data_IF_066387660993
#
_entry.id   IF_066387660993
#
_cell.length_a   1.000
_cell.length_b   1.000
_cell.length_c   1.000
_cell.angle_alpha   90.00
_cell.angle_beta   90.00
_cell.angle_gamma   90.00
#
_symmetry.space_group_name_H-M   'P 1'
#
loop_
_entity.id
_entity.type
_entity.pdbx_description
1 polymer ?
#
# COMPACT_ATOMS: atom_id res chain seq x y z
N UNK A 1 -22.77 35.83 -48.06
CA UNK A 1 -22.53 36.97 -47.83
C UNK A 1 -22.31 37.24 -45.67
N UNK A 2 -20.54 36.91 -45.97
CA UNK A 2 -19.71 38.30 -45.81
C UNK A 2 -18.19 37.48 -45.68
N UNK A 3 -17.38 38.03 -46.19
CA UNK A 3 -15.65 37.49 -46.64
C UNK A 3 -15.20 37.78 -44.92
N UNK A 4 -14.22 37.16 -44.66
CA UNK A 4 -12.87 37.66 -44.74
C UNK A 4 -11.53 36.19 -44.03
N UNK A 5 -10.88 35.79 -45.23
CA UNK A 5 -9.52 35.23 -45.60
C UNK A 5 -8.42 34.88 -44.75
N UNK A 6 -7.49 34.11 -45.15
CA UNK A 6 -6.34 33.26 -45.07
C UNK A 6 -5.43 34.52 -44.76
N UNK A 7 -3.96 34.34 -44.20
CA UNK A 7 -3.10 33.35 -45.01
C UNK A 7 -2.62 31.87 -44.68
N UNK A 8 -2.45 31.35 -45.66
CA UNK A 8 -1.41 29.90 -45.92
C UNK A 8 0.01 30.37 -45.78
N UNK A 9 0.78 29.30 -45.33
CA UNK A 9 1.89 28.99 -46.03
C UNK A 9 2.25 27.41 -45.60
N UNK A 10 2.79 26.82 -46.68
CA UNK A 10 2.96 25.44 -46.69
C UNK A 10 4.13 24.99 -47.59
N UNK A 11 5.44 24.53 -46.75
CA UNK A 11 6.50 23.73 -47.70
C UNK A 11 6.60 22.38 -46.60
N UNK A 12 7.01 21.25 -47.59
CA UNK A 12 7.24 19.73 -46.84
C UNK A 12 8.97 20.02 -47.72
N UNK A 13 9.44 18.46 -47.98
CA UNK A 13 10.05 18.17 -46.20
C UNK A 13 11.79 17.48 -47.69
N UNK A 14 12.65 17.29 -46.53
CA UNK A 14 13.65 16.41 -47.01
C UNK A 14 14.40 15.25 -45.97
N UNK A 15 14.32 14.34 -46.00
CA UNK A 15 15.21 13.34 -46.79
C UNK A 15 16.43 13.18 -46.28
N UNK A 16 16.81 11.42 -44.80
CA UNK A 16 17.80 11.25 -45.92
C UNK A 16 19.47 11.46 -45.64
N UNK A 17 20.31 10.65 -45.00
CA UNK A 17 20.79 9.16 -45.10
C UNK A 17 22.48 9.35 -44.02
N UNK A 18 22.21 7.98 -43.32
CA UNK A 18 23.53 6.92 -43.52
C UNK A 18 24.90 7.40 -42.81
N UNK A 19 25.36 6.71 -41.67
CA UNK A 19 26.69 5.86 -42.04
C UNK A 19 28.06 6.54 -41.47
N UNK A 20 28.93 6.39 -41.21
CA UNK A 20 29.43 5.36 -40.33
C UNK A 20 30.75 5.27 -39.82
N UNK A 21 31.51 4.51 -39.42
CA UNK A 21 32.99 3.85 -38.41
C UNK A 21 33.83 5.60 -38.26
N UNK A 22 34.28 4.62 -36.84
CA UNK A 22 35.67 5.36 -36.27
C UNK A 22 36.67 4.56 -37.43
N UNK A 23 38.04 5.24 -37.72
CA UNK A 23 38.98 5.07 -36.06
C UNK A 23 40.17 5.78 -35.45
N UNK A 24 40.41 5.34 -34.22
CA UNK A 24 42.03 5.50 -33.67
C UNK A 24 42.67 7.08 -33.20
N UNK A 25 43.29 6.78 -32.29
CA UNK A 25 44.83 7.06 -31.70
C UNK A 25 45.14 8.27 -31.40
N UNK A 26 45.60 8.25 -30.02
CA UNK A 26 46.54 9.16 -29.19
C UNK A 26 45.76 9.55 -27.82
N UNK A 27 46.22 9.52 -26.68
CA UNK A 27 46.39 9.92 -25.63
C UNK A 27 47.18 11.01 -25.76
N UNK A 28 47.62 12.07 -24.99
CA UNK A 28 47.01 12.39 -23.01
C UNK A 28 46.53 13.60 -22.99
N UNK A 29 45.83 13.78 -21.67
CA UNK A 29 46.56 14.41 -20.57
C UNK A 29 45.34 14.25 -19.39
N UNK A 30 45.73 14.64 -17.94
CA UNK A 30 45.12 14.00 -17.07
C UNK A 30 44.22 14.75 -16.31
N UNK A 31 43.62 15.07 -15.58
CA UNK A 31 42.99 15.12 -14.20
C UNK A 31 41.87 14.01 -13.52
N UNK A 32 43.14 14.12 -12.37
CA UNK A 32 42.70 12.77 -11.49
C UNK A 32 42.02 13.94 -10.54
N UNK A 33 40.50 13.15 -10.13
CA UNK A 33 39.94 13.54 -8.90
C UNK A 33 40.14 12.32 -8.26
N UNK A 34 40.52 13.08 -7.18
CA UNK A 34 40.47 11.94 -5.59
C UNK A 34 39.95 11.14 -5.34
N UNK A 35 39.85 9.94 -5.24
CA UNK A 35 38.66 9.23 -4.59
C UNK A 35 38.97 8.62 -2.78
N UNK A 36 38.44 9.24 -2.13
CA UNK A 36 38.58 8.91 -0.47
C UNK A 36 38.67 8.19 0.08
N UNK A 37 39.36 7.11 -0.01
CA UNK A 37 39.35 5.62 0.75
C UNK A 37 39.50 5.79 2.05
N UNK A 38 38.67 5.14 2.77
CA UNK A 38 38.46 5.30 4.27
C UNK A 38 39.53 4.33 4.84
N UNK A 39 40.11 4.61 5.50
CA UNK A 39 41.46 3.66 6.63
C UNK A 39 40.53 2.92 7.40
N UNK A 40 41.05 1.61 7.22
CA UNK A 40 41.13 0.17 8.24
C UNK A 40 41.43 0.36 9.38
N UNK A 41 40.32 0.13 10.55
CA UNK A 41 40.74 0.84 12.11
C UNK A 41 41.65 -0.35 12.61
N UNK A 42 41.95 -1.38 12.05
CA UNK A 42 42.77 -2.64 12.32
C UNK A 42 44.51 -2.51 12.23
N UNK A 43 45.04 -1.76 11.54
CA UNK A 43 46.70 -1.59 11.38
C UNK A 43 47.17 -0.96 12.66
N UNK A 44 48.27 -1.65 13.31
CA UNK A 44 49.28 -0.99 14.03
C UNK A 44 50.43 -0.25 13.56
N UNK A 45 50.41 0.21 14.15
CA UNK A 45 51.31 1.92 14.07
C UNK A 45 52.59 1.54 13.32
N UNK A 46 53.12 1.42 12.20
CA UNK A 46 54.17 1.76 12.24
C UNK A 46 55.18 2.96 12.65
N UNK A 47 55.81 2.95 13.32
CA UNK A 47 56.82 4.28 13.86
C UNK A 47 57.82 4.92 12.58
N UNK A 48 57.40 6.03 12.42
CA UNK A 48 58.40 6.61 10.87
C UNK A 48 58.95 8.02 12.10
N UNK A 49 59.85 7.89 12.55
CA UNK A 49 60.39 9.55 12.93
C UNK A 49 61.12 10.04 11.72
N UNK A 50 61.05 11.46 11.59
CA UNK A 50 62.21 12.28 11.04
C UNK A 50 62.58 13.39 12.25
N UNK A 51 63.86 13.61 12.10
CA UNK A 51 64.69 14.36 13.39
C UNK A 51 64.82 15.64 12.97
N UNK A 52 64.68 16.51 14.07
CA UNK A 52 65.21 17.88 14.60
C UNK A 52 66.12 17.38 15.59
N UNK A 53 67.45 17.66 15.07
CA UNK A 53 68.37 18.08 15.50
C UNK A 53 68.99 19.00 16.07
N UNK A 54 68.60 19.58 17.88
CA UNK A 54 69.73 20.44 18.26
C UNK A 54 70.78 19.75 19.01
N UNK A 55 71.83 19.95 19.07
CA UNK A 55 73.60 19.49 19.70
C UNK A 55 73.24 19.83 20.98
N UNK A 56 73.51 18.90 21.35
CA UNK A 56 74.69 18.95 22.90
C UNK A 56 75.78 17.56 23.00
N UNK A 57 76.93 17.77 22.28
CA UNK A 57 78.13 16.42 22.57
C UNK A 57 78.13 16.21 23.73
N UNK A 58 78.42 15.00 24.16
CA UNK A 58 79.06 14.57 25.41
C UNK A 58 79.29 13.16 25.32
N UNK A 59 80.25 13.17 25.39
CA UNK A 59 81.41 11.76 25.15
C UNK A 59 80.80 10.23 25.19
N UNK A 60 81.38 9.61 24.18
CA UNK A 60 81.39 8.27 24.69
C UNK A 60 81.96 7.80 25.98
N UNK A 61 81.16 7.45 26.57
CA UNK A 61 81.73 6.44 27.85
C UNK A 61 81.22 4.86 27.22
N UNK A 62 81.98 3.77 26.74
CA UNK A 62 82.05 2.34 27.02
C UNK A 62 81.83 2.09 28.35
N UNK A 63 80.30 1.90 28.43
CA UNK A 63 80.11 1.16 29.70
C UNK A 63 79.44 -0.39 29.33
N UNK A 64 80.31 -1.61 29.59
CA UNK A 64 80.43 -2.79 29.26
C UNK A 64 79.21 -2.82 30.48
N UNK A 65 78.13 -2.61 29.97
CA UNK A 65 77.18 -3.16 31.16
C UNK A 65 76.57 -4.87 30.91
N UNK A 66 77.48 -5.39 31.52
CA UNK A 66 76.60 -6.97 31.75
C UNK A 66 75.43 -6.91 31.61
N UNK A 67 74.70 -7.58 30.71
CA UNK A 67 73.27 -7.49 30.39
C UNK A 67 73.34 -8.52 32.04
N UNK A 68 72.32 -7.88 33.29
CA UNK A 68 71.92 -8.34 34.81
C UNK A 68 70.42 -9.13 34.38
N UNK A 69 70.92 -10.33 34.02
CA UNK A 69 69.73 -11.51 34.14
C UNK A 69 68.85 -11.02 35.23
N UNK A 70 67.60 -10.76 34.97
CA UNK A 70 66.48 -10.48 35.18
C UNK A 70 65.89 -11.60 35.71
N UNK A 71 66.20 -11.42 37.46
CA UNK A 71 65.24 -12.38 38.19
C UNK A 71 64.04 -11.83 38.61
N UNK A 72 63.18 -13.01 37.71
CA UNK A 72 61.74 -12.54 38.26
C UNK A 72 61.80 -12.99 39.95
N UNK A 73 61.48 -11.86 40.14
CA UNK A 73 60.83 -11.71 41.87
C UNK A 73 59.18 -12.16 42.35
N UNK A 74 59.07 -13.50 42.29
CA UNK A 74 57.68 -13.69 42.28
C UNK A 74 57.43 -13.30 44.03
N UNK A 75 56.99 -12.02 43.50
CA UNK A 75 56.29 -11.35 45.16
C UNK A 75 55.30 -12.55 45.87
N UNK A 76 55.62 -13.07 46.74
CA UNK A 76 55.21 -13.62 48.13
C UNK A 76 53.97 -13.14 47.62
N UNK A 77 52.90 -13.93 47.95
CA UNK A 77 51.12 -13.74 48.01
C UNK A 77 50.70 -13.15 49.38
N UNK A 78 51.16 -12.19 49.76
CA UNK A 78 51.18 -11.20 51.30
C UNK A 78 52.30 -10.30 51.33
N UNK A 79 53.39 -10.18 51.05
CA UNK A 79 54.25 -9.08 51.01
C UNK A 79 54.10 -8.05 50.10
N UNK A 80 53.04 -7.45 49.37
CA UNK A 80 52.81 -6.45 48.62
C UNK A 80 51.67 -5.58 49.81
N UNK A 81 52.47 -4.41 50.14
CA UNK A 81 52.02 -3.57 51.05
C UNK A 81 50.76 -3.07 49.97
N UNK A 82 49.57 -3.23 49.90
CA UNK A 82 48.20 -2.45 49.62
C UNK A 82 47.64 -0.66 49.96
N UNK A 83 48.63 -0.36 50.45
CA UNK A 83 48.10 0.62 51.12
C UNK A 83 46.66 1.23 50.42
N UNK A 84 46.01 1.23 49.48
CA UNK A 84 44.78 1.74 48.72
C UNK A 84 43.49 0.77 49.51
N UNK A 85 44.26 0.09 49.88
CA UNK A 85 43.00 -1.45 50.55
C UNK A 85 42.69 -0.89 52.07
N UNK A 86 43.49 -0.26 52.72
CA UNK A 86 43.55 0.16 54.19
C UNK A 86 42.77 1.58 54.73
N UNK A 87 42.37 2.40 53.34
CA UNK A 87 41.23 3.69 53.98
C UNK A 87 40.94 3.61 52.33
N UNK A 88 39.52 2.82 52.60
CA UNK A 88 38.53 3.27 52.05
C UNK A 88 38.43 4.68 51.73
N UNK A 89 38.11 5.56 50.35
CA UNK A 89 37.58 6.74 50.55
C UNK A 89 35.96 6.60 50.48
N UNK A 90 35.25 6.86 51.82
CA UNK A 90 33.51 7.14 51.50
C UNK A 90 33.07 7.51 50.39
N UNK A 91 33.40 8.10 49.26
CA UNK A 91 32.78 8.92 48.15
C UNK A 91 33.09 7.45 47.14
N UNK A 92 33.70 6.45 47.01
CA UNK A 92 34.31 5.52 46.39
C UNK A 92 32.93 4.81 45.74
N UNK A 93 32.02 4.51 47.00
CA UNK A 93 30.64 4.18 47.00
C UNK A 93 29.77 4.92 46.16
N UNK A 94 29.61 6.16 45.88
CA UNK A 94 29.44 7.37 45.06
C UNK A 94 29.23 6.74 43.41
N UNK A 95 30.56 6.52 42.97
CA UNK A 95 30.70 5.75 42.16
C UNK A 95 30.11 4.35 41.32
N UNK A 96 29.72 3.68 42.48
CA UNK A 96 28.33 2.76 41.65
C UNK A 96 27.26 2.75 42.29
N UNK A 97 26.75 3.35 43.42
CA UNK A 97 25.26 4.06 44.01
C UNK A 97 24.48 4.59 42.58
N UNK A 98 25.37 5.34 41.65
CA UNK A 98 24.75 6.92 41.04
C UNK A 98 24.52 5.75 39.70
N UNK A 99 25.38 4.77 39.47
CA UNK A 99 24.85 4.04 38.30
C UNK A 99 23.61 2.98 38.69
N UNK A 100 23.80 2.88 39.58
CA UNK A 100 22.11 1.65 40.19
C UNK A 100 21.24 2.77 40.52
N UNK A 101 21.69 4.07 40.98
CA UNK A 101 20.31 4.44 40.48
C UNK A 101 19.41 5.12 39.49
N UNK A 102 20.81 5.35 38.36
CA UNK A 102 20.49 5.60 36.81
C UNK A 102 19.73 4.71 36.56
N UNK A 103 20.16 3.13 36.49
CA UNK A 103 19.75 1.81 36.10
C UNK A 103 17.73 1.87 36.72
N UNK A 104 18.10 1.97 38.41
CA UNK A 104 17.00 2.17 38.57
C UNK A 104 15.90 2.97 38.18
N UNK A 105 16.74 4.57 38.09
CA UNK A 105 15.25 5.16 37.27
C UNK A 105 14.87 4.99 35.94
N UNK A 106 15.84 4.39 35.34
CA UNK A 106 15.50 4.10 34.00
C UNK A 106 14.21 3.16 34.03
N UNK A 107 14.69 1.71 34.63
CA UNK A 107 13.80 0.71 35.15
C UNK A 107 12.27 1.43 35.40
N UNK A 108 12.18 2.63 36.06
CA UNK A 108 11.27 2.58 36.65
C UNK A 108 10.03 3.58 35.75
N UNK A 109 10.86 4.74 34.80
CA UNK A 109 10.48 5.31 33.84
C UNK A 109 9.94 4.65 32.45
N UNK A 110 10.66 3.43 32.27
CA UNK A 110 10.43 2.22 31.16
C UNK A 110 9.02 1.35 31.96
N UNK A 111 8.86 1.19 33.07
CA UNK A 111 7.95 0.39 33.63
C UNK A 111 6.49 1.89 33.30
N UNK A 112 6.82 2.79 33.79
CA UNK A 112 5.41 3.73 33.73
C UNK A 112 5.41 3.87 32.66
N UNK A 113 6.28 4.26 31.30
CA UNK A 113 6.15 4.31 29.98
C UNK A 113 5.20 2.97 29.45
N UNK A 114 5.56 2.26 29.88
CA UNK A 114 4.70 0.61 29.89
C UNK A 114 3.32 0.59 29.94
N UNK A 115 3.29 1.17 31.34
CA UNK A 115 2.39 1.38 31.93
C UNK A 115 1.16 2.58 31.27
N UNK A 116 1.69 3.68 30.93
CA UNK A 116 0.98 4.50 30.21
C UNK A 116 0.25 3.89 29.08
N UNK A 117 1.34 3.12 27.94
CA UNK A 117 0.88 2.70 26.81
C UNK A 117 -0.38 1.31 27.07
N UNK A 118 -0.25 0.89 28.01
CA UNK A 118 -1.07 0.08 28.32
C UNK A 118 -2.33 0.37 28.50
N UNK A 119 -2.46 1.08 29.19
CA UNK A 119 -3.74 2.14 29.88
C UNK A 119 -4.16 2.88 28.65
N UNK A 120 -3.65 3.13 27.36
CA UNK A 120 -4.49 3.60 26.78
C UNK A 120 -4.51 2.76 25.37
N UNK A 121 -4.22 1.63 25.36
CA UNK A 121 -5.18 0.73 24.66
C UNK A 121 -6.69 0.36 25.19
N UNK A 122 -7.45 0.71 24.14
CA UNK A 122 -9.13 0.36 24.45
C UNK A 122 -9.07 -0.83 24.41
N UNK A 123 -9.99 -1.55 25.37
CA UNK A 123 -10.34 -2.90 24.99
C UNK A 123 -12.13 -3.21 25.14
N UNK A 124 -12.05 -2.85 23.85
CA UNK A 124 -13.68 -2.80 23.02
C UNK A 124 -13.89 -4.53 23.26
N UNK A 125 -15.28 -4.52 23.79
CA UNK A 125 -16.43 -5.54 24.02
C UNK A 125 -16.76 -5.28 22.47
N UNK A 126 -17.10 -6.48 21.72
CA UNK A 126 -17.56 -7.28 20.50
C UNK A 126 -18.75 -8.10 20.81
N UNK A 127 -19.18 -7.57 19.96
CA UNK A 127 -21.16 -9.07 19.18
C UNK A 127 -20.50 -9.69 17.82
N UNK A 128 -20.99 -10.40 17.52
CA UNK A 128 -20.65 -10.97 16.19
C UNK A 128 -21.66 -10.96 15.75
N UNK A 129 -21.45 -10.24 13.90
CA UNK A 129 -21.98 -9.64 13.01
C UNK A 129 -22.37 -10.70 11.89
N UNK A 130 -21.43 -11.20 11.76
CA UNK A 130 -21.38 -12.12 10.76
C UNK A 130 -20.09 -12.99 10.72
N UNK A 131 -19.98 -14.07 11.03
CA UNK A 131 -18.61 -15.06 10.68
C UNK A 131 -19.26 -16.32 9.98
N UNK A 132 -18.38 -16.58 9.04
CA UNK A 132 -18.49 -17.46 8.07
C UNK A 132 -16.92 -18.04 7.52
N UNK A 133 -17.12 -19.18 7.41
CA UNK A 133 -15.95 -19.82 7.10
C UNK A 133 -16.08 -20.78 5.85
N UNK A 134 -17.13 -20.15 4.89
CA UNK A 134 -17.69 -20.58 3.40
C UNK A 134 -17.73 -22.15 3.38
N UNK A 135 -18.88 -23.14 4.36
CA UNK A 135 -19.41 -23.68 4.03
C UNK A 135 -19.44 -24.47 2.53
N UNK A 136 -19.31 -25.53 2.31
CA UNK A 136 -19.59 -26.32 0.99
C UNK A 136 -21.23 -26.46 0.16
N UNK A 137 -21.52 -25.24 0.54
CA UNK A 137 -23.05 -25.37 0.29
C UNK A 137 -23.55 -24.24 -0.57
N UNK A 138 -22.19 -23.58 -1.21
CA UNK A 138 -22.63 -22.16 -2.00
C UNK A 138 -22.52 -21.32 -1.52
N UNK A 139 -22.52 -19.79 -2.25
CA UNK A 139 -22.67 -18.54 -1.54
C UNK A 139 -24.09 -18.58 -0.84
N UNK A 140 -23.82 -17.75 0.31
CA UNK A 140 -24.33 -17.32 1.09
C UNK A 140 -25.65 -15.53 0.77
N UNK A 141 -26.49 -16.21 -0.57
CA UNK A 141 -27.07 -15.04 -0.86
C UNK A 141 -27.82 -14.29 -0.11
N UNK A 142 -28.21 -14.49 0.83
CA UNK A 142 -29.24 -13.77 1.79
C UNK A 142 -28.09 -13.08 2.63
N UNK A 143 -26.91 -13.22 2.76
CA UNK A 143 -25.70 -12.55 2.64
C UNK A 143 -24.84 -11.68 1.90
N UNK A 144 -24.58 -12.39 1.26
CA UNK A 144 -24.33 -11.62 -0.43
C UNK A 144 -24.66 -11.06 -1.41
N UNK A 145 -24.86 -10.02 -1.50
CA UNK A 145 -25.33 -9.56 -3.08
C UNK A 145 -24.36 -9.69 -4.21
N UNK A 146 -24.40 -10.50 -5.35
CA UNK A 146 -23.58 -10.22 -6.62
C UNK A 146 -23.67 -8.82 -7.46
N UNK A 147 -23.20 -7.99 -7.68
CA UNK A 147 -23.27 -7.23 -8.59
C UNK A 147 -22.86 -7.62 -10.17
N UNK A 148 -24.16 -6.55 -11.02
CA UNK A 148 -23.90 -6.92 -12.37
C UNK A 148 -23.45 -5.99 -12.57
N UNK A 149 -22.51 -4.96 -13.68
CA UNK A 149 -22.46 -3.99 -14.41
C UNK A 149 -20.93 -4.08 -15.11
N UNK A 150 -21.58 -2.98 -16.25
CA UNK A 150 -20.18 -2.90 -17.48
C UNK A 150 -19.65 -1.60 -17.44
N UNK A 151 -20.54 -0.43 -16.54
CA UNK A 151 -19.68 1.14 -16.37
C UNK A 151 -18.62 1.14 -15.90
N UNK A 152 -17.64 -0.02 -15.26
CA UNK A 152 -16.32 0.35 -14.90
C UNK A 152 -16.31 1.16 -13.17
N UNK A 153 -16.70 0.70 -12.83
CA UNK A 153 -17.54 1.49 -11.27
C UNK A 153 -17.09 2.86 -11.16
N UNK A 154 -17.09 3.99 -12.06
CA UNK A 154 -15.81 5.28 -11.83
C UNK A 154 -14.68 5.24 -12.33
N UNK A 155 -13.97 3.67 -12.20
CA UNK A 155 -12.54 3.83 -12.08
C UNK A 155 -12.25 3.44 -13.97
N UNK A 156 -13.00 3.40 -14.92
CA UNK A 156 -12.84 3.04 -15.95
C UNK A 156 -12.32 1.51 -16.56
N UNK A 157 -12.53 0.57 -15.11
CA UNK A 157 -12.65 -0.74 -15.33
C UNK A 157 -12.85 -0.91 -16.23
N UNK A 158 -12.51 -2.67 -16.86
CA UNK A 158 -12.48 -3.67 -18.33
C UNK A 158 -13.44 -5.06 -17.64
N UNK A 159 -13.93 -4.82 -16.55
CA UNK A 159 -14.69 -6.26 -16.54
C UNK A 159 -15.76 -6.20 -16.23
N UNK A 160 -16.91 -6.87 -17.01
CA UNK A 160 -18.45 -7.06 -16.47
C UNK A 160 -18.25 -8.07 -15.47
N UNK A 161 -19.03 -7.40 -14.21
CA UNK A 161 -19.31 -7.82 -12.98
C UNK A 161 -20.20 -9.35 -13.44
N UNK A 162 -20.58 -10.34 -13.03
CA UNK A 162 -21.63 -11.25 -13.27
C UNK A 162 -22.00 -11.40 -11.65
N UNK A 163 -23.05 -12.05 -12.06
CA UNK A 163 -24.21 -12.87 -11.05
C UNK A 163 -24.37 -14.41 -11.25
N UNK A 164 -23.17 -14.95 -12.48
CA UNK A 164 -23.39 -16.41 -12.02
C UNK A 164 -21.98 -17.10 -11.37
N UNK A 165 -22.48 -18.46 -11.61
CA UNK A 165 -21.37 -19.05 -10.82
C UNK A 165 -19.82 -19.04 -11.23
N UNK A 166 -19.84 -18.39 -12.41
CA UNK A 166 -18.88 -18.35 -13.59
C UNK A 166 -17.64 -17.66 -12.57
N UNK A 167 -17.58 -16.92 -12.30
CA UNK A 167 -16.59 -15.67 -11.65
C UNK A 167 -16.75 -15.19 -9.56
N UNK A 168 -17.86 -16.06 -9.03
CA UNK A 168 -18.33 -15.83 -8.11
C UNK A 168 -18.60 -17.45 -7.75
N UNK A 169 -18.03 -18.11 -6.41
CA UNK A 169 -18.63 -19.45 -6.34
C UNK A 169 -18.12 -19.83 -5.10
N UNK A 170 -18.07 -20.49 -4.10
CA UNK A 170 -17.85 -21.91 -3.51
C UNK A 170 -17.18 -23.32 -3.77
N UNK A 171 -15.66 -23.31 -3.41
CA UNK A 171 -15.33 -24.35 -3.58
C UNK A 171 -14.01 -24.74 -2.61
N UNK A 172 -13.93 -26.15 -2.64
CA UNK A 172 -13.24 -26.40 -1.38
C UNK A 172 -13.33 -25.87 0.26
N UNK A 173 -14.35 -25.09 0.49
CA UNK A 173 -15.06 -24.40 1.47
C UNK A 173 -14.40 -23.30 1.54
N UNK A 174 -13.68 -22.24 0.57
CA UNK A 174 -13.64 -21.29 -0.12
C UNK A 174 -14.37 -20.54 -0.51
N UNK A 175 -14.79 -19.27 -0.67
CA UNK A 175 -15.13 -18.18 -1.55
C UNK A 175 -14.11 -17.88 -2.95
N UNK A 176 -14.50 -18.50 -4.10
CA UNK A 176 -13.46 -17.93 -5.23
C UNK A 176 -14.15 -16.29 -5.79
N UNK A 177 -13.28 -15.62 -6.46
CA UNK A 177 -13.83 -14.21 -6.91
C UNK A 177 -12.30 -14.88 -8.00
N UNK A 178 -12.94 -14.90 -9.53
CA UNK A 178 -12.05 -15.58 -10.57
C UNK A 178 -12.32 -15.12 -11.95
N UNK A 179 -11.66 -13.71 -12.31
CA UNK A 179 -11.84 -13.15 -13.84
C UNK A 179 -11.86 -14.21 -14.55
N UNK A 180 -12.36 -13.97 -15.83
CA UNK A 180 -12.15 -14.75 -16.82
C UNK A 180 -12.72 -13.93 -17.80
N UNK A 181 -11.95 -14.47 -19.29
CA UNK A 181 -12.15 -13.63 -20.41
C UNK A 181 -13.69 -14.23 -20.93
N UNK A 182 -14.08 -12.59 -21.77
CA UNK A 182 -15.01 -12.69 -22.27
C UNK A 182 -15.80 -13.34 -23.65
N UNK A 183 -16.48 -13.72 -23.94
CA UNK A 183 -16.66 -14.23 -25.61
C UNK A 183 -16.20 -13.35 -26.89
N UNK A 184 -15.25 -14.38 -27.14
CA UNK A 184 -14.46 -13.35 -28.84
C UNK A 184 -15.54 -12.55 -29.38
N UNK A 185 -16.48 -12.99 -29.51
CA UNK A 185 -17.76 -12.94 -30.48
C UNK A 185 -18.73 -11.54 -30.09
N UNK A 186 -18.75 -10.84 -28.37
CA UNK A 186 -19.20 -9.80 -27.36
C UNK A 186 -17.68 -8.64 -27.88
N UNK A 187 -16.28 -9.10 -28.30
CA UNK A 187 -15.35 -7.99 -28.06
C UNK A 187 -15.19 -8.07 -29.35
N UNK A 188 -15.02 -8.76 -30.33
CA UNK A 188 -14.87 -8.88 -31.42
C UNK A 188 -15.76 -8.25 -32.86
N UNK A 189 -16.55 -8.74 -32.63
CA UNK A 189 -18.00 -8.13 -33.85
C UNK A 189 -18.99 -7.13 -32.97
N UNK A 190 -20.07 -6.94 -34.05
CA UNK A 190 -20.97 -6.04 -33.40
C UNK A 190 -21.88 -6.45 -32.22
N UNK A 191 -21.64 -5.71 -31.21
CA UNK A 191 -22.59 -6.95 -29.88
C UNK A 191 -23.29 -6.03 -29.33
N UNK A 192 -23.78 -6.19 -28.41
CA UNK A 192 -24.38 -5.16 -27.28
C UNK A 192 -25.20 -6.12 -25.88
N UNK A 193 -24.30 -6.29 -24.97
CA UNK A 193 -24.32 -6.27 -23.84
C UNK A 193 -25.73 -5.30 -22.76
N UNK A 194 -27.00 -5.83 -22.85
CA UNK A 194 -27.51 -5.08 -22.33
C UNK A 194 -28.26 -6.13 -20.71
N UNK A 195 -27.80 -5.78 -19.58
CA UNK A 195 -28.33 -6.07 -18.53
C UNK A 195 -29.18 -5.77 -17.87
N UNK A 196 -29.85 -5.05 -18.31
CA UNK A 196 -31.38 -4.42 -18.15
C UNK A 196 -32.38 -5.01 -18.81
N UNK A 197 -32.02 -5.51 -20.38
CA UNK A 197 -33.12 -6.24 -20.66
C UNK A 197 -33.24 -8.15 -20.15
N UNK A 198 -32.08 -8.38 -19.99
CA UNK A 198 -31.37 -9.20 -18.85
C UNK A 198 -32.21 -9.81 -17.28
N UNK A 199 -32.45 -8.49 -17.08
CA UNK A 199 -33.28 -7.91 -15.51
C UNK A 199 -32.02 -7.97 -14.66
N UNK A 200 -31.02 -7.98 -14.93
CA UNK A 200 -29.86 -8.58 -13.69
C UNK A 200 -29.00 -7.43 -13.26
N UNK A 201 -29.32 -6.19 -13.81
CA UNK A 201 -28.35 -4.99 -13.76
C UNK A 201 -28.43 -4.29 -12.51
N UNK A 202 -27.69 -4.37 -11.25
CA UNK A 202 -27.82 -3.83 -10.13
C UNK A 202 -27.41 -2.42 -9.75
N UNK A 203 -27.07 -1.75 -11.17
CA UNK A 203 -27.40 -0.01 -11.21
C UNK A 203 -28.50 0.32 -11.79
N UNK A 204 -28.70 1.67 -10.62
CA UNK A 204 -29.88 1.90 -11.45
C UNK A 204 -29.15 3.23 -13.04
N UNK A 205 -28.20 3.77 -12.60
CA UNK A 205 -27.58 4.32 -14.23
C UNK A 205 -27.15 3.40 -15.20
N UNK A 206 -28.37 3.83 -16.68
CA UNK A 206 -28.65 3.19 -17.99
C UNK A 206 -26.62 2.70 -18.61
N UNK A 207 -25.52 3.60 -18.45
CA UNK A 207 -24.65 3.69 -18.74
C UNK A 207 -23.96 2.31 -18.04
N UNK A 208 -24.29 1.84 -16.44
CA UNK A 208 -23.55 0.88 -16.23
C UNK A 208 -24.13 -0.34 -16.36
N UNK A 209 -25.41 -0.23 -16.91
CA UNK A 209 -26.12 -1.50 -17.56
C UNK A 209 -25.76 -1.80 -18.95
N UNK A 210 -25.78 -1.77 -19.73
CA UNK A 210 -25.79 -1.39 -21.44
C UNK A 210 -23.96 -1.12 -21.71
N UNK A 211 -23.23 -1.88 -22.59
CA UNK A 211 -22.50 -1.49 -23.27
C UNK A 211 -22.23 -2.39 -24.83
N UNK A 212 -21.49 -2.03 -25.59
CA UNK A 212 -21.76 -2.56 -26.54
C UNK A 212 -20.13 -2.72 -28.02
N UNK A 213 -19.81 -3.78 -28.35
CA UNK A 213 -18.89 -3.58 -29.66
C UNK A 213 -19.13 -3.16 -30.56
N UNK A 214 -18.96 -1.79 -31.20
CA UNK A 214 -19.35 -1.74 -32.93
C UNK A 214 -17.91 -1.71 -33.48
N UNK A 215 -17.78 -2.26 -34.84
CA UNK A 215 -16.82 -2.00 -35.26
C UNK A 215 -16.67 -1.50 -36.85
N UNK A 216 -17.61 -0.74 -36.42
CA UNK A 216 -17.59 0.69 -37.71
C UNK A 216 -16.00 1.40 -37.27
N UNK A 217 -15.10 1.79 -38.70
CA UNK A 217 -14.20 2.59 -38.51
C UNK A 217 -14.60 4.33 -38.23
N UNK A 218 -15.73 4.69 -37.81
CA UNK A 218 -15.83 5.92 -37.56
C UNK A 218 -16.59 5.79 -36.03
N UNK A 219 -16.90 5.03 -35.73
CA UNK A 219 -17.67 4.50 -34.17
C UNK A 219 -16.99 3.36 -33.26
N UNK A 220 -16.00 3.35 -32.88
CA UNK A 220 -15.34 2.33 -32.55
C UNK A 220 -15.71 2.39 -31.38
N UNK A 221 -16.37 0.86 -30.98
CA UNK A 221 -16.39 0.82 -29.28
C UNK A 221 -16.17 -0.62 -28.98
N UNK A 222 -15.98 -0.85 -27.83
CA UNK A 222 -15.43 -2.24 -27.25
C UNK A 222 -16.00 -2.35 -25.90
N UNK A 223 -16.75 -3.09 -26.14
CA UNK A 223 -17.72 -3.87 -24.85
C UNK A 223 -16.46 -4.52 -24.12
N UNK A 224 -17.10 -4.94 -22.64
CA UNK A 224 -15.98 -5.04 -21.62
C UNK A 224 -15.30 -6.67 -21.68
N UNK A 225 -13.48 -6.58 -22.33
CA UNK A 225 -13.29 -7.66 -22.94
C UNK A 225 -12.87 -9.13 -21.65
N UNK A 226 -13.42 -8.68 -20.40
CA UNK A 226 -12.83 -9.70 -19.93
C UNK A 226 -14.31 -9.82 -18.72
N UNK A 227 -15.35 -10.64 -17.87
CA UNK A 227 -15.57 -10.79 -16.75
C UNK A 227 -14.72 -11.28 -15.34
N UNK A 228 -15.47 -10.88 -14.03
CA UNK A 228 -15.30 -10.67 -13.08
C UNK A 228 -16.30 -10.92 -12.10
N UNK A 229 -16.08 -10.72 -10.74
CA UNK A 229 -16.80 -11.02 -9.64
C UNK A 229 -16.40 -9.33 -8.75
N UNK A 230 -18.22 -9.21 -8.35
CA UNK A 230 -18.30 -8.13 -7.00
C UNK A 230 -19.25 -8.32 -6.23
N UNK A 231 -19.11 -8.90 -5.20
CA UNK A 231 -19.70 -8.74 -4.21
C UNK A 231 -20.21 -7.96 -2.95
N UNK A 232 -21.16 -8.09 -2.25
CA UNK A 232 -20.65 -6.94 -1.20
C UNK A 232 -22.57 -7.48 -0.37
N UNK A 233 -22.25 -6.95 0.80
CA UNK A 233 -23.13 -7.23 2.02
C UNK A 233 -24.25 -6.11 2.49
N UNK A 234 -24.07 -4.96 1.54
CA UNK A 234 -24.88 -3.95 1.56
C UNK A 234 -26.62 -4.05 2.28
N UNK A 235 -27.30 -5.27 1.64
CA UNK A 235 -28.67 -5.49 2.04
C UNK A 235 -28.93 -6.36 3.43
N UNK A 236 -27.73 -6.90 4.00
CA UNK A 236 -27.98 -7.79 5.10
C UNK A 236 -26.87 -7.67 5.96
N UNK A 237 -25.71 -7.06 6.06
CA UNK A 237 -25.04 -6.76 7.41
C UNK A 237 -24.26 -5.90 7.02
N UNK A 238 -23.99 -4.88 8.27
CA UNK A 238 -23.16 -3.75 8.05
C UNK A 238 -22.73 -3.18 9.67
N UNK A 239 -21.59 -2.66 9.85
CA UNK A 239 -20.83 -2.42 11.42
C UNK A 239 -20.97 -0.90 10.76
N UNK A 240 -20.56 -0.13 12.51
CA UNK A 240 -20.32 1.18 12.65
C UNK A 240 -19.84 0.94 13.77
N UNK A 241 -18.28 1.10 13.82
CA UNK A 241 -17.38 0.56 14.72
C UNK A 241 -17.28 -0.89 14.81
N UNK A 242 -16.37 -0.96 15.01
CA UNK A 242 -16.22 -2.63 15.52
C UNK A 242 -14.64 -3.54 14.28
N UNK A 243 -14.82 -4.70 14.24
CA UNK A 243 -13.36 -4.80 13.71
C UNK A 243 -13.98 -5.74 12.63
N UNK A 244 -13.20 -5.80 11.58
CA UNK A 244 -13.32 -7.10 10.27
C UNK A 244 -12.28 -7.35 10.16
N UNK A 245 -12.16 -8.79 9.91
CA UNK A 245 -10.93 -9.54 9.62
C UNK A 245 -11.47 -10.63 8.03
N UNK A 246 -10.77 -10.80 7.00
CA UNK A 246 -10.74 -11.07 5.69
C UNK A 246 -9.96 -11.90 5.48
N UNK A 247 -9.60 -13.21 6.19
CA UNK A 247 -8.65 -14.06 5.58
C UNK A 247 -8.64 -14.43 4.13
N UNK A 248 -7.64 -14.27 3.07
CA UNK A 248 -7.96 -14.20 1.91
C UNK A 248 -6.11 -14.22 1.58
N UNK A 249 -6.40 -15.11 0.36
CA UNK A 249 -4.83 -14.93 -0.29
C UNK A 249 -5.48 -14.47 -2.01
N UNK A 250 -4.65 -13.08 -2.23
CA UNK A 250 -4.64 -12.47 -3.22
C UNK A 250 -4.08 -12.91 -4.42
N UNK A 251 -5.00 -12.74 -5.77
CA UNK A 251 -3.82 -13.01 -6.88
C UNK A 251 -3.34 -12.85 -7.15
N UNK A 252 -2.63 -13.01 -8.35
CA UNK A 252 -1.42 -12.90 -8.96
C UNK A 252 -1.33 -13.16 -10.69
N UNK A 253 -1.48 -12.16 -11.53
CA UNK A 253 -1.73 -11.89 -12.81
C UNK A 253 -1.96 -10.64 -13.20
N UNK A 254 -1.02 -10.49 -14.59
CA UNK A 254 -1.37 -8.82 -15.25
C UNK A 254 -2.21 -8.27 -14.97
N UNK A 255 -2.33 -7.02 -14.43
CA UNK A 255 -3.29 -6.11 -14.59
C UNK A 255 -4.79 -6.43 -13.76
N UNK A 256 -4.47 -7.39 -12.80
CA UNK A 256 -5.71 -7.21 -12.02
C UNK A 256 -5.69 -6.71 -10.78
N UNK A 257 -6.77 -5.92 -10.66
CA UNK A 257 -6.71 -5.55 -8.67
C UNK A 257 -7.91 -5.71 -7.76
N UNK A 258 -7.61 -6.55 -7.28
CA UNK A 258 -8.25 -6.88 -5.30
C UNK A 258 -8.36 -5.78 -5.02
N UNK A 259 -9.38 -5.59 -4.32
CA UNK A 259 -9.70 -4.96 -3.15
C UNK A 259 -10.91 -5.80 -2.32
N UNK A 260 -10.57 -5.40 -1.12
CA UNK A 260 -11.65 -5.35 0.26
C UNK A 260 -11.59 -4.06 1.01
N UNK A 261 -13.31 -4.07 1.19
CA UNK A 261 -13.04 -2.19 1.69
C UNK A 261 -14.80 -2.43 1.87
N UNK A 262 -14.98 -1.24 2.27
CA UNK A 262 -16.03 -1.13 2.65
C UNK A 262 -16.75 0.86 1.82
N UNK A 263 -17.95 0.62 1.85
CA UNK A 263 -18.94 1.84 1.61
C UNK A 263 -19.89 1.69 2.50
N UNK A 264 -20.28 3.33 2.66
CA UNK A 264 -21.41 3.39 3.75
C UNK A 264 -22.79 2.87 2.88
N UNK A 265 -23.56 2.65 3.96
CA UNK A 265 -24.69 1.47 3.62
C UNK A 265 -25.90 2.87 2.82
N UNK A 266 -25.89 4.07 3.68
CA UNK A 266 -26.57 5.31 3.31
C UNK A 266 -25.84 6.52 3.12
N UNK A 267 -25.54 7.01 1.88
CA UNK A 267 -24.76 8.41 1.70
C UNK A 267 -25.43 9.51 2.63
N UNK A 268 -25.56 9.64 3.91
CA UNK A 268 -26.25 10.17 4.73
C UNK A 268 -25.58 11.57 4.52
N UNK A 269 -24.00 11.94 4.30
CA UNK A 269 -23.39 12.97 3.90
C UNK A 269 -23.34 13.89 1.91
N UNK A 270 -24.35 12.77 1.47
CA UNK A 270 -24.44 13.19 -0.15
C UNK A 270 -24.21 11.85 -1.07
N UNK A 271 -23.27 12.12 -2.33
CA UNK A 271 -22.65 11.33 -3.04
C UNK A 271 -20.88 10.94 -2.90
N UNK A 272 -20.48 10.06 -3.06
CA UNK A 272 -18.94 10.01 -2.73
C UNK A 272 -17.76 10.86 -3.60
N UNK A 273 -16.78 11.10 -2.62
CA UNK A 273 -16.52 10.77 -1.35
C UNK A 273 -16.75 11.32 0.16
N UNK A 274 -18.33 11.71 -0.16
CA UNK A 274 -18.62 12.86 1.36
C UNK A 274 -18.96 12.22 2.31
N UNK A 275 -19.59 10.53 2.05
CA UNK A 275 -19.96 9.60 3.23
C UNK A 275 -18.96 8.59 3.08
N UNK A 276 -18.01 8.62 2.81
CA UNK A 276 -16.95 8.09 2.86
C UNK A 276 -16.31 7.05 2.49
N UNK A 277 -15.43 6.07 2.02
CA UNK A 277 -15.03 5.06 2.07
C UNK A 277 -13.71 4.22 2.63
N UNK A 278 -13.56 3.30 2.91
CA UNK A 278 -12.81 2.42 3.88
C UNK A 278 -12.16 1.49 3.05
N UNK A 279 -10.75 1.44 2.65
CA UNK A 279 -10.06 0.54 1.85
C UNK A 279 -8.73 -0.80 2.78
N UNK A 280 -9.89 -1.67 3.00
CA UNK A 280 -8.84 -2.32 4.05
C UNK A 280 -7.77 -2.74 3.45
N UNK A 281 -7.73 -3.60 1.95
CA UNK A 281 -6.16 -3.84 1.45
C UNK A 281 -6.95 -3.19 -0.17
N UNK A 282 -6.28 -2.80 -1.17
CA UNK A 282 -5.96 -3.07 -2.82
C UNK A 282 -4.70 -3.64 -2.94
N UNK A 283 -4.36 -3.88 -3.87
CA UNK A 283 -3.12 -4.37 -4.75
C UNK A 283 -2.63 -4.36 -6.46
N UNK A 284 -2.23 -4.47 -6.69
CA UNK A 284 -1.91 -5.37 -7.92
C UNK A 284 -1.62 -6.46 -8.41
N UNK A 285 -2.38 -7.15 -9.15
CA UNK A 285 -1.93 -8.61 -9.33
C UNK A 285 -0.57 -8.66 -9.89
N UNK A 286 -0.37 -7.89 -10.88
CA UNK A 286 1.38 -7.32 -11.69
C UNK A 286 2.24 -8.30 -10.78
N UNK A 287 3.32 -8.80 -12.08
CA UNK A 287 4.67 -9.52 -10.80
C UNK A 287 5.00 -8.12 -10.19
N UNK A 288 5.94 -8.48 -8.83
CA UNK A 288 6.10 -7.32 -7.96
C UNK A 288 7.69 -6.50 -8.43
N UNK A 289 7.93 -7.03 -9.86
CA UNK A 289 8.59 -5.76 -10.23
C UNK A 289 8.28 -4.36 -11.18
N UNK A 290 6.15 -4.68 -10.90
CA UNK A 290 5.90 -3.64 -11.50
C UNK A 290 6.26 -1.95 -10.57
N UNK A 291 6.48 -1.03 -11.50
CA UNK A 291 7.20 0.27 -10.43
C UNK A 291 6.44 0.53 -9.52
N UNK A 292 5.23 0.95 -9.51
CA UNK A 292 3.94 1.44 -8.28
C UNK A 292 3.63 0.00 -7.30
N UNK A 293 4.73 -1.14 -7.24
CA UNK A 293 4.64 -2.10 -6.50
C UNK A 293 3.58 -3.02 -7.21
N UNK A 294 3.78 -4.55 -7.36
CA UNK A 294 2.90 -5.47 -8.25
C UNK A 294 2.10 -6.11 -6.67
N UNK A 295 2.06 -7.92 -7.02
CA UNK A 295 1.71 -8.15 -5.76
C UNK A 295 2.48 -8.54 -4.77
N UNK A 296 3.91 -7.85 -4.30
CA UNK A 296 4.39 -7.58 -3.23
C UNK A 296 3.60 -6.24 -1.77
N UNK A 297 2.99 -5.74 -2.59
CA UNK A 297 2.51 -4.59 -2.22
C UNK A 297 0.75 -4.34 -2.10
N UNK A 298 0.66 -4.11 -0.79
CA UNK A 298 -0.97 -3.95 -0.46
C UNK A 298 -1.11 -1.97 0.00
N UNK A 299 -2.16 -1.74 -0.75
CA UNK A 299 -2.22 -0.76 0.27
C UNK A 299 -3.85 -0.51 1.21
N UNK A 300 -3.68 0.53 2.19
CA UNK A 300 -5.19 0.68 2.94
C UNK A 300 -5.19 2.39 2.25
N UNK A 301 -6.49 2.65 2.86
CA UNK A 301 -6.79 4.50 2.04
C UNK A 301 -7.98 4.33 3.06
N UNK A 302 -8.67 6.02 3.50
CA UNK A 302 -10.33 6.12 3.15
C UNK A 302 -10.08 7.12 2.12
N UNK A 303 -11.48 7.43 2.12
CA UNK A 303 -11.72 8.20 0.90
C UNK A 303 -12.34 9.12 1.61
N UNK A 304 -13.07 10.35 1.60
CA UNK A 304 -13.25 11.61 2.23
C UNK A 304 -13.19 12.77 1.39
N UNK A 305 -14.32 13.87 1.09
CA UNK A 305 -13.47 15.26 0.55
C UNK A 305 -15.08 15.28 0.32
N UNK A 306 -15.37 16.85 0.17
CA UNK A 306 -16.08 17.89 -0.27
C UNK A 306 -17.01 17.38 -1.72
N UNK A 307 -15.89 16.47 -2.58
CA UNK A 307 -16.22 16.25 -3.92
C UNK A 307 -15.24 15.66 -4.37
N UNK A 308 -15.55 14.71 -5.82
CA UNK A 308 -14.56 13.82 -6.01
C UNK A 308 -13.41 13.98 -6.73
N UNK A 309 -13.29 15.84 -7.04
CA UNK A 309 -11.80 16.32 -7.19
C UNK A 309 -11.26 16.75 -6.25
N UNK A 310 -11.78 16.79 -5.22
CA UNK A 310 -11.35 17.19 -3.43
C UNK A 310 -11.26 16.27 -2.86
N UNK A 311 -11.16 14.59 -3.40
CA UNK A 311 -10.61 13.39 -2.44
C UNK A 311 -9.83 13.31 -2.05
N UNK A 312 -9.76 13.56 -0.58
CA UNK A 312 -8.23 13.50 0.06
C UNK A 312 -7.73 11.85 0.40
N UNK A 313 -7.61 11.24 -0.17
CA UNK A 313 -7.19 9.60 0.20
C UNK A 313 -6.07 9.62 0.24
N UNK A 314 -5.13 10.28 -0.41
CA UNK A 314 -3.97 10.47 -0.51
C UNK A 314 -2.95 10.93 0.86
N UNK A 315 -3.57 11.15 1.62
CA UNK A 315 -3.26 11.72 2.90
C UNK A 315 -3.30 10.41 3.80
N UNK A 316 -4.14 9.50 3.62
CA UNK A 316 -4.41 8.25 4.66
C UNK A 316 -3.89 7.19 3.50
N UNK A 317 -3.22 6.78 2.32
CA UNK A 317 -2.58 5.80 1.60
C UNK A 317 -1.41 5.55 2.10
N UNK A 318 -1.69 4.58 2.91
CA UNK A 318 -0.23 3.86 3.35
C UNK A 318 0.33 2.47 2.44
N UNK A 319 1.44 2.09 2.06
CA UNK A 319 1.34 0.88 1.29
C UNK A 319 2.23 0.37 1.96
N UNK A 320 1.99 -1.01 2.06
CA UNK A 320 2.80 -2.54 2.74
C UNK A 320 3.48 -3.08 1.81
N UNK A 321 4.65 -3.11 2.14
CA UNK A 321 5.56 -4.23 1.21
C UNK A 321 5.37 -5.43 1.92
N UNK A 322 5.01 -6.62 1.47
CA UNK A 322 5.68 -7.89 2.13
C UNK A 322 7.23 -7.97 1.87
N UNK A 323 7.74 -8.69 3.21
CA UNK A 323 9.12 -9.44 3.41
C UNK A 323 9.38 -10.51 2.55
N UNK A 324 10.00 -10.64 1.83
CA UNK A 324 10.55 -11.62 0.93
C UNK A 324 9.53 -12.90 0.06
N UNK A 325 8.09 -12.06 0.11
CA UNK A 325 7.02 -13.01 -0.52
C UNK A 325 6.52 -11.69 -1.00
N UNK A 326 5.18 -12.58 -1.06
CA UNK A 326 3.76 -11.67 -2.41
C UNK A 326 2.60 -12.02 -1.33
N UNK A 327 1.79 -11.07 -1.81
CA UNK A 327 0.19 -11.56 -0.71
C UNK A 327 -0.47 -12.37 -1.55
N UNK A 328 0.38 -13.28 -2.70
CA UNK A 328 -0.27 -14.16 -3.23
C UNK A 328 -0.28 -15.23 -3.32
N UNK A 329 1.38 -15.56 -2.65
CA UNK A 329 1.91 -16.58 -2.34
C UNK A 329 1.44 -17.51 -0.98
N UNK A 330 0.36 -16.87 -0.10
CA UNK A 330 -0.13 -17.97 0.90
C UNK A 330 -1.64 -16.94 1.41
N UNK A 331 -2.09 -17.29 2.33
CA UNK A 331 -3.58 -16.78 2.86
C UNK A 331 -2.72 -15.78 3.95
N UNK A 332 -3.79 -14.40 4.13
CA UNK A 332 -3.47 -13.20 5.00
C UNK A 332 -4.45 -12.89 5.62
N UNK A 333 -4.35 -12.21 7.00
CA UNK A 333 -5.60 -12.04 7.79
C UNK A 333 -5.54 -10.06 7.39
N UNK A 334 -6.26 -9.48 6.50
CA UNK A 334 -6.56 -8.44 6.63
C UNK A 334 -7.20 -7.95 7.03
N UNK A 335 -6.88 -7.05 7.92
CA UNK A 335 -7.90 -6.66 9.09
C UNK A 335 -8.14 -5.04 9.39
N UNK A 336 -9.41 -4.57 9.53
CA UNK A 336 -10.30 -3.51 9.96
C UNK A 336 -10.69 -3.36 11.86
N UNK A 337 -9.99 -2.53 12.27
CA UNK A 337 -10.76 -1.83 13.51
C UNK A 337 -10.63 -0.37 13.38
N UNK A 338 -12.05 -0.10 14.02
CA UNK A 338 -12.50 1.45 13.84
C UNK A 338 -13.40 1.32 15.28
N UNK A 339 -13.49 2.81 15.31
CA UNK A 339 -13.44 3.37 16.75
C UNK A 339 -14.04 4.70 16.40
N UNK A 340 -15.10 5.69 17.01
CA UNK A 340 -14.95 6.97 17.34
C UNK A 340 -13.99 8.04 17.72
N UNK A 341 -12.68 6.74 17.94
CA UNK A 341 -11.48 7.87 17.96
C UNK A 341 -10.32 7.37 16.94
N UNK A 342 -10.80 6.51 16.59
CA UNK A 342 -9.56 5.88 15.59
C UNK A 342 -10.30 4.88 14.25
N UNK A 343 -9.42 4.69 12.96
CA UNK A 343 -9.73 3.73 12.09
C UNK A 343 -8.15 2.81 12.05
N UNK A 344 -7.80 1.62 12.30
CA UNK A 344 -7.19 1.41 12.06
C UNK A 344 -6.69 -0.34 10.99
N UNK A 345 -5.90 -0.62 9.96
CA UNK A 345 -6.16 -1.58 9.33
C UNK A 345 -4.29 -2.35 9.33
N UNK A 346 -4.71 -3.56 9.20
CA UNK A 346 -3.43 -4.85 9.77
C UNK A 346 -3.27 -5.89 8.46
N UNK A 347 -2.09 -6.61 8.70
CA UNK A 347 -2.05 -7.53 8.24
C UNK A 347 -1.57 -8.29 8.82
N UNK A 348 -2.43 -9.63 9.35
CA UNK A 348 -2.33 -11.04 9.67
C UNK A 348 -1.94 -10.70 11.14
N UNK A 349 -1.39 -10.14 12.06
CA UNK A 349 -1.88 -9.42 13.15
C UNK A 349 -2.07 -7.83 13.57
N UNK A 350 -2.86 -7.11 14.54
CA UNK A 350 -2.75 -6.13 14.80
C UNK A 350 -1.47 -5.44 15.52
N UNK A 351 -0.70 -6.12 15.27
CA UNK A 351 0.90 -5.52 15.80
C UNK A 351 1.76 -5.23 14.04
N UNK A 352 1.22 -5.67 13.09
CA UNK A 352 1.66 -5.60 11.63
C UNK A 352 0.61 -4.32 11.40
N UNK A 353 0.12 -3.26 11.74
CA UNK A 353 -0.27 -2.23 11.12
C UNK A 353 0.08 -1.62 9.88
N UNK A 354 -0.81 -1.30 8.92
CA UNK A 354 -0.96 -1.02 7.54
C UNK A 354 -1.06 1.10 8.28
N UNK A 355 -2.75 0.97 7.93
CA UNK A 355 -2.94 2.18 8.07
C UNK A 355 -2.82 2.47 9.45
N UNK A 356 -2.61 3.73 10.13
CA UNK A 356 -4.06 4.51 11.30
C UNK A 356 -3.75 5.71 11.18
N UNK A 357 -5.41 6.05 11.69
CA UNK A 357 -5.76 7.30 11.63
C UNK A 357 -6.43 7.87 13.17
N UNK A 358 -6.37 8.73 13.77
CA UNK A 358 -6.94 9.17 14.93
C UNK A 358 -7.48 10.14 14.13
N UNK A 359 -8.77 10.45 15.16
CA UNK A 359 -9.74 11.48 15.09
C UNK A 359 -9.93 12.79 16.44
N UNK A 360 -8.71 12.86 16.27
CA UNK A 360 -8.39 14.06 17.72
C UNK A 360 -8.48 15.65 16.87
N UNK A 361 -7.98 15.42 15.50
CA UNK A 361 -8.58 16.69 14.80
C UNK A 361 -9.80 16.19 13.65
N UNK A 362 -10.98 16.72 13.38
CA UNK A 362 -11.81 16.07 12.51
C UNK A 362 -11.06 16.26 10.96
N UNK A 363 -11.86 15.43 10.00
CA UNK A 363 -11.58 15.19 8.84
C UNK A 363 -11.78 16.49 7.58
N UNK A 364 -12.12 17.37 8.39
CA UNK A 364 -12.04 18.65 7.30
C UNK A 364 -11.05 19.11 7.12
N UNK A 365 -10.74 19.61 8.65
CA UNK A 365 -9.19 20.03 9.11
C UNK A 365 -8.19 19.36 8.49
N UNK A 366 -8.38 18.22 8.56
CA UNK A 366 -7.64 16.79 7.85
C UNK A 366 -7.27 17.42 6.53
N UNK A 367 -8.36 17.53 5.85
CA UNK A 367 -8.63 17.64 4.31
C UNK A 367 -7.89 18.40 3.51
N UNK A 368 -7.59 20.18 4.62
CA UNK A 368 -7.23 20.80 4.18
C UNK A 368 -7.42 21.22 2.60
N UNK A 369 -8.64 21.30 2.47
CA UNK A 369 -9.76 21.44 0.99
C UNK A 369 -9.18 22.91 0.46
N UNK A 370 -9.38 23.48 -0.83
CA UNK A 370 -9.23 24.85 -1.44
C UNK A 370 -10.87 25.56 -0.66
N UNK A 371 -10.68 27.10 -0.71
CA UNK A 371 -11.97 28.01 -0.21
C UNK A 371 -12.95 27.47 -1.17
N UNK A 372 -12.18 27.47 -2.40
CA UNK A 372 -13.05 27.04 -3.68
C UNK A 372 -12.37 26.06 -5.16
N UNK A 373 -13.64 25.59 -5.85
CA UNK A 373 -13.27 24.65 -6.76
C UNK A 373 -12.61 25.49 -8.11
N UNK A 374 -12.19 24.99 -8.91
CA UNK A 374 -11.77 25.36 -10.09
C UNK A 374 -12.39 26.43 -10.90
N UNK A 375 -13.67 25.97 -10.88
CA UNK A 375 -15.23 27.17 -11.65
C UNK A 375 -15.32 28.31 -10.36
N UNK A 376 -14.36 28.58 -9.56
CA UNK A 376 -13.93 29.85 -8.58
C UNK A 376 -16.10 29.17 -7.72
N UNK A 377 -16.79 28.25 -7.44
CA UNK A 377 -17.68 27.74 -6.73
C UNK A 377 -17.25 27.54 -5.21
N UNK A 378 -17.78 28.35 -4.25
CA UNK A 378 -17.47 28.38 -2.81
C UNK A 378 -17.02 26.74 -2.14
N UNK A 379 -16.27 26.13 -1.89
CA UNK A 379 -16.22 24.71 -1.45
C UNK A 379 -16.96 25.06 0.20
N UNK A 380 -17.88 24.22 0.70
CA UNK A 380 -18.72 24.29 1.58
C UNK A 380 -18.49 23.16 2.46
N UNK A 381 -18.29 22.95 3.81
CA UNK A 381 -17.96 21.65 4.83
C UNK A 381 -19.18 21.28 4.60
N UNK A 382 -19.45 19.84 3.80
CA UNK A 382 -20.34 18.87 4.28
C UNK A 382 -20.51 18.35 5.45
N UNK A 383 -19.71 18.44 6.57
CA UNK A 383 -20.08 17.60 8.22
C UNK A 383 -20.08 19.03 8.54
N UNK A 384 -19.91 20.25 8.53
CA UNK A 384 -20.18 21.36 9.83
C UNK A 384 -21.35 21.29 10.58
N UNK A 385 -22.55 20.26 10.21
CA UNK A 385 -23.59 20.70 11.49
C UNK A 385 -23.32 19.03 12.04
N UNK A 386 -22.73 18.33 11.92
CA UNK A 386 -22.01 17.20 12.94
C UNK A 386 -20.85 17.51 13.70
N UNK A 387 -21.31 17.35 15.19
CA UNK A 387 -20.12 17.65 16.25
C UNK A 387 -19.03 16.28 16.36
N UNK A 388 -19.38 15.55 15.20
CA UNK A 388 -18.29 14.19 15.79
C UNK A 388 -17.18 14.20 14.49
N UNK A 389 -16.04 14.33 15.13
CA UNK A 389 -14.46 13.99 14.71
C UNK A 389 -14.14 13.33 13.87
N UNK A 390 -14.99 12.03 13.97
CA UNK A 390 -15.01 10.54 13.09
C UNK A 390 -15.85 10.51 11.53
N UNK A 391 -16.53 11.98 11.48
CA UNK A 391 -17.58 12.01 10.36
C UNK A 391 -16.60 12.06 9.32
N UNK A 392 -16.37 11.41 7.96
CA UNK A 392 -17.74 10.91 7.32
C UNK A 392 -18.02 8.56 8.09
N UNK A 393 -16.51 8.60 8.75
CA UNK A 393 -16.84 7.58 9.17
C UNK A 393 -17.41 7.20 10.58
N UNK A 394 -18.71 7.89 10.64
CA UNK A 394 -19.53 7.48 11.79
C UNK A 394 -20.64 7.23 11.64
N UNK A 395 -21.10 6.25 10.53
CA UNK A 395 -22.27 5.22 9.74
C UNK A 395 -22.18 4.31 9.92
N UNK A 396 -23.34 3.28 9.16
CA UNK A 396 -22.74 1.91 8.84
C UNK A 396 -22.10 1.85 7.73
N UNK A 397 -20.99 0.71 7.48
CA UNK A 397 -20.43 0.78 6.70
C UNK A 397 -21.03 -1.39 6.29
N UNK A 398 -21.01 -1.50 4.96
CA UNK A 398 -20.50 -2.79 4.36
C UNK A 398 -19.61 -3.31 3.79
N UNK A 399 -19.42 -4.96 3.70
CA UNK A 399 -18.60 -4.57 3.41
C UNK A 399 -18.39 -5.02 1.35
N UNK A 400 -17.65 -5.23 0.80
CA UNK A 400 -17.06 -5.30 -0.69
C UNK A 400 -15.97 -6.20 -0.72
N UNK A 401 -16.33 -7.04 -1.32
CA UNK A 401 -14.66 -8.11 -2.25
C UNK A 401 -14.99 -7.92 -3.30
N UNK A 402 -13.79 -7.96 -4.35
CA UNK A 402 -13.62 -8.10 -5.89
C UNK A 402 -12.35 -8.12 -5.98
N UNK A 403 -12.45 -8.20 -7.18
CA UNK A 403 -11.27 -8.71 -8.76
C UNK A 403 -11.57 -7.78 -9.66
N UNK A 404 -11.08 -6.12 -9.48
CA UNK A 404 -11.45 -5.40 -11.28
C UNK A 404 -10.04 -6.16 -11.58
N UNK A 405 -10.43 -5.43 -12.92
CA UNK A 405 -9.31 -6.30 -13.93
C UNK A 405 -8.98 -4.64 -14.89
N UNK A 406 -8.24 -4.22 -15.27
CA UNK A 406 -7.68 -3.19 -16.17
C UNK A 406 -8.43 -1.99 -15.45
N UNK A 407 -7.94 -0.87 -15.77
CA UNK A 407 -8.73 0.49 -15.69
C UNK A 407 -8.13 1.62 -16.38
N UNK A 408 -8.71 2.77 -16.45
CA UNK A 408 -8.30 3.55 -17.38
C UNK A 408 -8.18 5.51 -16.25
N UNK A 409 -7.82 4.82 -14.89
CA UNK A 409 -7.70 5.90 -13.93
C UNK A 409 -6.34 6.03 -13.49
N UNK A 410 -5.21 5.77 -13.92
CA UNK A 410 -4.29 5.63 -13.39
C UNK A 410 -3.36 4.49 -12.65
N UNK A 411 -4.70 3.66 -12.50
CA UNK A 411 -4.34 2.93 -11.19
C UNK A 411 -2.58 1.94 -11.77
N UNK A 412 -2.93 1.07 -13.16
CA UNK A 412 -1.85 1.06 -13.85
C UNK A 412 -1.23 2.01 -14.98
N UNK A 413 0.08 2.51 -14.35
CA UNK A 413 0.76 3.72 -15.12
C UNK A 413 0.84 3.39 -16.69
N UNK A 414 0.83 4.77 -17.50
CA UNK A 414 1.11 4.01 -19.01
C UNK A 414 2.18 4.33 -19.29
N UNK A 415 2.63 3.89 -20.16
CA UNK A 415 4.26 2.94 -20.84
C UNK A 415 4.81 2.32 -19.59
N UNK A 416 4.09 2.01 -18.68
CA UNK A 416 5.35 1.09 -17.79
C UNK A 416 4.64 -0.42 -18.31
N UNK A 417 6.18 -1.30 -17.59
CA UNK A 417 5.73 -3.05 -17.78
C UNK A 417 4.84 -3.24 -19.06
N UNK A 418 4.88 -2.79 -19.96
CA UNK A 418 4.32 -3.29 -20.78
C UNK A 418 2.46 -3.21 -21.22
N UNK A 419 2.12 -2.68 -20.39
CA UNK A 419 0.97 -1.57 -20.43
C UNK A 419 0.36 -2.09 -21.59
N UNK A 420 -0.81 -2.51 -22.25
CA UNK A 420 -1.35 -2.41 -23.70
C UNK A 420 -1.77 -1.55 -24.02
N UNK A 421 -2.58 -0.89 -23.33
CA UNK A 421 -3.54 0.27 -23.48
C UNK A 421 -2.64 2.33 -22.94
N UNK A 422 -3.53 2.66 -23.28
CA UNK A 422 -3.34 4.53 -22.96
C UNK A 422 -4.58 4.73 -21.96
N UNK A 423 -4.10 4.81 -21.00
CA UNK A 423 -5.88 5.59 -20.19
C UNK A 423 -6.50 7.15 -21.04
N UNK A 424 -6.18 7.61 -21.30
CA UNK A 424 -7.11 8.55 -22.67
C UNK A 424 -7.04 7.77 -24.03
N UNK A 425 -6.81 7.16 -23.90
CA UNK A 425 -6.98 6.11 -25.33
C UNK A 425 -8.29 5.71 -25.62
N UNK A 426 -9.37 6.07 -26.91
CA UNK A 426 -10.55 6.00 -27.26
C UNK A 426 -10.53 4.23 -27.12
N UNK A 427 -9.42 3.47 -27.58
CA UNK A 427 -9.76 2.34 -27.65
C UNK A 427 -9.32 1.31 -26.73
N UNK A 428 -9.20 1.28 -25.61
CA UNK A 428 -8.01 0.55 -23.96
C UNK A 428 -8.53 -0.29 -24.14
N UNK A 429 -10.00 -0.54 -23.99
CA UNK A 429 -10.42 -1.97 -23.80
C UNK A 429 -10.13 -2.73 -24.74
N UNK A 430 -10.30 -2.27 -26.04
CA UNK A 430 -10.09 -2.84 -27.66
C UNK A 430 -8.10 -3.53 -27.28
N UNK A 431 -7.29 -2.13 -27.11
CA UNK A 431 -6.00 -2.64 -26.91
C UNK A 431 -5.79 -3.67 -25.75
N UNK A 432 -6.35 -3.67 -24.44
CA UNK A 432 -6.20 -4.92 -23.77
C UNK A 432 -7.13 -6.37 -24.08
N UNK A 433 -7.64 -6.58 -24.96
CA UNK A 433 -8.10 -7.36 -25.75
C UNK A 433 -7.21 -7.73 -26.29
N UNK A 434 -6.31 -7.07 -27.43
CA UNK A 434 -5.68 -7.52 -28.54
C UNK A 434 -4.10 -8.17 -27.95
N UNK A 435 -4.09 -7.30 -27.05
CA UNK A 435 -3.18 -7.68 -25.93
C UNK A 435 -3.28 -9.26 -25.10
N UNK A 436 -4.08 -9.76 -24.98
CA UNK A 436 -4.34 -11.26 -24.48
C UNK A 436 -3.75 -12.26 -24.32
N UNK A 437 -3.38 -12.56 -24.91
CA UNK A 437 -2.08 -13.52 -25.19
C UNK A 437 -0.79 -13.83 -24.75
N UNK A 438 -0.25 -12.10 -24.28
CA UNK A 438 0.95 -11.57 -23.72
C UNK A 438 0.36 -11.44 -22.04
N UNK A 439 -0.96 -11.31 -21.35
CA UNK A 439 -1.21 -11.10 -20.19
C UNK A 439 -1.72 -12.00 -19.63
N UNK A 440 -3.01 -12.89 -20.71
CA UNK A 440 -3.85 -13.69 -19.91
C UNK A 440 -2.94 -15.49 -19.29
N UNK A 441 -1.91 -15.65 -19.97
CA UNK A 441 -1.39 -16.56 -19.25
C UNK A 441 -0.84 -16.46 -18.42
N UNK A 442 -0.72 -15.06 -17.55
CA UNK A 442 0.05 -14.77 -16.10
C UNK A 442 -0.87 -15.48 -15.51
N UNK A 443 -2.16 -15.61 -15.77
CA UNK A 443 -3.67 -15.64 -14.57
C UNK A 443 -3.86 -17.60 -14.14
N UNK A 444 -2.94 -18.20 -15.19
CA UNK A 444 -3.47 -19.63 -14.85
C UNK A 444 -3.38 -20.38 -13.32
N UNK A 445 -2.06 -19.85 -12.89
CA UNK A 445 -2.14 -20.78 -11.75
C UNK A 445 -2.34 -19.48 -10.45
N UNK A 446 -2.86 -18.34 -10.44
CA UNK A 446 -3.13 -17.91 -9.32
C UNK A 446 -4.08 -16.46 -9.58
N UNK A 447 -4.84 -16.53 -11.14
CA UNK A 447 -5.25 -15.62 -11.29
C UNK A 447 -6.79 -14.96 -10.10
N UNK A 448 -7.01 -15.80 -9.23
CA UNK A 448 -8.52 -15.77 -8.88
C UNK A 448 -7.83 -15.06 -7.20
N UNK A 449 -9.20 -14.23 -6.46
CA UNK A 449 -8.66 -14.35 -5.01
C UNK A 449 -9.64 -15.23 -4.59
N UNK A 450 -8.90 -15.88 -3.09
CA UNK A 450 -9.47 -17.09 -2.41
C UNK A 450 -9.59 -16.77 -0.87
N UNK A 451 -11.17 -16.25 -0.92
CA UNK A 451 -11.17 -16.12 0.64
C UNK A 451 -11.59 -17.31 1.83
N UNK A 452 -10.91 -17.32 2.46
CA UNK A 452 -11.16 -18.89 3.52
C UNK A 452 -12.00 -18.18 4.29
N UNK A 453 -12.43 -16.69 5.63
CA UNK A 453 -13.29 -16.58 6.53
C UNK A 453 -13.43 -15.21 6.22
N UNK A 454 -14.33 -14.39 6.47
CA UNK A 454 -15.11 -13.36 6.69
C UNK A 454 -15.54 -13.25 8.11
N UNK A 455 -15.12 -12.23 9.02
CA UNK A 455 -15.18 -12.05 10.49
C UNK A 455 -15.80 -11.01 10.39
N UNK A 456 -16.98 -10.17 11.17
CA UNK A 456 -17.89 -9.21 11.41
C UNK A 456 -17.89 -9.21 12.41
N UNK A 457 -17.53 -8.03 13.53
CA UNK A 457 -17.65 -7.91 15.03
C UNK A 457 -18.11 -6.66 14.72
N UNK A 458 -19.02 -5.90 15.66
CA UNK A 458 -20.06 -4.71 16.02
C UNK A 458 -19.28 -4.33 17.12
N UNK A 459 -18.57 -3.14 17.82
CA UNK A 459 -18.55 -2.34 19.35
C UNK A 459 -19.94 -2.61 19.73
N UNK A 460 -19.84 -2.82 21.15
CA UNK A 460 -21.05 -2.84 22.04
C UNK A 460 -20.95 -1.31 22.09
N UNK A 461 -22.48 -1.08 22.28
CA UNK A 461 -23.18 0.27 22.20
C UNK A 461 -23.47 0.69 20.91
N UNK A 462 -23.52 0.12 19.63
CA UNK A 462 -23.97 -0.05 18.33
C UNK A 462 -24.68 -0.95 17.80
N UNK A 463 -25.56 -0.90 17.05
CA UNK A 463 -26.38 -1.86 16.12
C UNK A 463 -26.92 -2.64 17.30
N UNK A 464 -27.37 -2.39 18.47
CA UNK A 464 -27.87 -3.59 19.38
C UNK A 464 -27.46 -4.23 19.94
N UNK A 465 -25.71 -4.16 19.52
CA UNK A 465 -24.36 -4.89 20.46
C UNK A 465 -24.98 -4.40 21.74
N UNK A 466 -25.50 -5.17 22.74
CA UNK A 466 -25.60 -4.33 23.93
C UNK A 466 -24.38 -5.45 24.88
#
# INVERSE_FOLDING_TARGET
MTHFSRPRYSVQPETATSTSATPRVASPEAVTAVQEATPNPFLTPYASHDPSRTTSSVALAQSTTSHRYFHSRRVKKGEVERPWTDIKDPKEKWVTIIPLIGLFVGVVIAGFLVWDGLRTVVNHKYCPVYLSDFPNKGLELDIWTKEAEVGGFGNGQFEETTVTEENVFIQDGMLHIKPTLQDAVIVEENSRIDLLAQGICTSIVWTNCVTGTNTSTTNLTTANPVKSGRINTKKSRSIKYGRIEVEAKLPAGDWLWPAIWLLPVDSQYGEWPRSGEIDIVESRGNNWTFPQGGNNIVSSSLHWGPDSANDAWWKTNVKRKALHTTYAKKFHTFGLEWSEKYIFTYIDTRLLQVLYTNFDKDLWSRGHFPDSDSNGTKIVNPWGQTARKSTPFDQDFYLILNVAVGSTNGWFEDSKNGKPWVDGGKNARRDFWNAKDAWYPTWKESGEMVVKSVKMWQQQGYNGCS
#
